data_IF_488563894193
#
_entry.id   IF_488563894193
#
_cell.length_a   1.000
_cell.length_b   1.000
_cell.length_c   1.000
_cell.angle_alpha   90.00
_cell.angle_beta   90.00
_cell.angle_gamma   90.00
#
_symmetry.space_group_name_H-M   'P 1'
#
loop_
_entity.id
_entity.type
_entity.pdbx_description
1 polymer ?
#
# COMPACT_ATOMS: atom_id res chain seq x y z
N UNK A 1 -7.25 14.85 -3.54
CA UNK A 1 -8.38 15.44 -4.89
C UNK A 1 -7.62 16.03 -5.98
N UNK A 2 -6.53 16.71 -6.00
CA UNK A 2 -5.78 17.16 -7.00
C UNK A 2 -5.60 15.81 -8.67
N UNK A 3 -4.73 14.93 -8.27
CA UNK A 3 -5.14 13.87 -9.33
C UNK A 3 -6.97 14.05 -9.53
N UNK A 4 -7.90 14.16 -9.32
CA UNK A 4 -9.23 14.03 -9.46
C UNK A 4 -9.45 14.99 -10.39
N UNK A 5 -8.91 16.13 -9.87
CA UNK A 5 -9.85 17.50 -10.29
C UNK A 5 -8.63 17.27 -12.34
N UNK A 6 -7.77 17.04 -12.54
CA UNK A 6 -7.06 17.00 -13.95
C UNK A 6 -7.78 16.01 -14.71
N UNK A 7 -8.65 14.92 -13.89
CA UNK A 7 -9.55 14.01 -14.80
C UNK A 7 -10.59 14.95 -14.99
N UNK A 8 -11.41 15.60 -14.06
CA UNK A 8 -12.36 16.31 -14.21
C UNK A 8 -12.47 17.08 -15.58
N UNK A 9 -11.67 18.24 -15.48
CA UNK A 9 -10.88 18.92 -16.31
C UNK A 9 -11.00 18.21 -17.74
N UNK A 10 -10.32 17.06 -18.18
CA UNK A 10 -10.35 16.43 -19.13
C UNK A 10 -11.51 15.91 -19.80
N UNK A 11 -12.77 15.96 -19.14
CA UNK A 11 -14.19 15.20 -19.11
C UNK A 11 -14.50 14.04 -18.35
N UNK A 12 -13.63 13.45 -17.90
CA UNK A 12 -14.54 12.44 -16.94
C UNK A 12 -15.53 12.50 -16.02
N UNK A 13 -16.30 11.78 -16.38
CA UNK A 13 -17.71 11.22 -15.32
C UNK A 13 -17.25 10.35 -14.09
N UNK A 14 -17.36 11.16 -13.41
CA UNK A 14 -17.18 10.23 -11.78
C UNK A 14 -18.96 9.30 -11.33
N UNK A 15 -18.77 7.99 -11.96
CA UNK A 15 -20.08 7.59 -11.59
C UNK A 15 -20.17 6.72 -10.61
N UNK A 16 -18.70 6.08 -9.77
CA UNK A 16 -18.77 5.41 -8.44
C UNK A 16 -19.20 6.12 -7.33
N UNK A 17 -18.00 7.75 -7.56
CA UNK A 17 -17.81 8.24 -6.31
C UNK A 17 -18.83 9.26 -6.01
N UNK A 18 -19.57 9.48 -5.04
CA UNK A 18 -21.12 10.21 -5.26
C UNK A 18 -20.69 11.23 -4.90
N UNK A 19 -19.15 11.21 -3.54
CA UNK A 19 -18.87 12.97 -2.89
C UNK A 19 -17.77 13.61 -4.08
N UNK A 20 -17.69 12.94 -4.86
CA UNK A 20 -16.43 13.32 -6.46
C UNK A 20 -17.31 14.06 -7.34
N UNK A 21 -18.23 12.93 -7.46
CA UNK A 21 -19.75 13.41 -8.19
C UNK A 21 -20.33 15.17 -7.83
N UNK A 22 -21.00 14.78 -6.82
CA UNK A 22 -21.26 16.06 -5.97
C UNK A 22 -20.38 17.42 -6.30
N UNK A 23 -19.16 16.76 -5.79
CA UNK A 23 -18.50 18.12 -5.83
C UNK A 23 -17.65 18.78 -7.10
N UNK A 24 -17.74 18.44 -8.52
CA UNK A 24 -17.48 18.92 -9.49
C UNK A 24 -18.82 19.06 -10.17
N UNK A 25 -19.87 18.79 -10.14
CA UNK A 25 -21.24 18.76 -10.32
C UNK A 25 -21.33 19.94 -10.33
N UNK A 26 -20.82 21.00 -9.28
CA UNK A 26 -20.96 22.15 -8.95
C UNK A 26 -20.00 23.20 -9.51
N UNK A 27 -19.21 22.51 -9.95
CA UNK A 27 -18.08 23.60 -10.83
C UNK A 27 -18.62 24.03 -12.49
N UNK A 28 -18.04 25.15 -12.38
CA UNK A 28 -18.83 25.96 -13.59
C UNK A 28 -17.82 25.59 -14.98
N UNK A 29 -16.33 24.94 -14.61
CA UNK A 29 -15.35 24.44 -15.84
C UNK A 29 -15.60 22.74 -16.22
N UNK A 30 -16.36 22.25 -14.89
CA UNK A 30 -16.69 21.06 -14.94
C UNK A 30 -17.40 20.50 -16.66
N UNK A 31 -16.97 19.77 -17.41
CA UNK A 31 -17.70 19.04 -18.48
C UNK A 31 -17.39 18.15 -18.79
N UNK A 32 -18.45 17.79 -18.49
CA UNK A 32 -18.28 15.59 -18.32
C UNK A 32 -18.48 15.26 -19.94
N UNK A 33 -17.82 14.47 -20.27
CA UNK A 33 -18.31 13.95 -21.85
C UNK A 33 -17.83 12.35 -22.06
N UNK A 34 -16.81 11.92 -20.94
CA UNK A 34 -16.58 10.19 -21.29
C UNK A 34 -16.66 9.69 -19.51
N UNK A 35 -16.96 8.36 -19.50
CA UNK A 35 -16.79 7.77 -18.62
C UNK A 35 -15.27 7.06 -18.70
N UNK A 36 -14.90 6.72 -19.53
CA UNK A 36 -13.31 6.24 -19.56
C UNK A 36 -12.65 6.61 -19.33
N UNK A 37 -11.67 6.77 -17.99
CA UNK A 37 -10.49 7.25 -17.61
C UNK A 37 -9.70 6.97 -18.80
N UNK A 38 -9.15 6.22 -19.12
CA UNK A 38 -8.01 5.93 -20.01
C UNK A 38 -8.05 7.13 -21.47
N UNK A 39 -9.40 7.28 -22.22
CA UNK A 39 -10.01 8.17 -23.04
C UNK A 39 -9.42 9.57 -22.45
N UNK A 40 -9.95 10.17 -21.28
CA UNK A 40 -9.81 11.07 -20.57
C UNK A 40 -7.80 11.31 -20.38
N UNK A 41 -7.38 10.51 -19.69
CA UNK A 41 -5.65 10.44 -19.84
C UNK A 41 -5.13 10.76 -21.24
N UNK A 42 -5.66 10.06 -22.07
CA UNK A 42 -5.09 10.40 -23.62
C UNK A 42 -5.02 11.62 -23.75
N UNK A 43 -5.56 12.82 -23.22
CA UNK A 43 -6.20 13.98 -23.21
C UNK A 43 -5.21 14.69 -22.84
N UNK A 44 -4.27 14.46 -21.81
CA UNK A 44 -3.35 15.02 -20.90
C UNK A 44 -1.84 15.52 -21.99
N UNK A 45 -1.83 16.61 -21.63
CA UNK A 45 -0.28 17.40 -22.19
C UNK A 45 0.85 16.24 -21.16
N UNK A 46 2.07 16.10 -21.85
CA UNK A 46 2.86 15.92 -21.31
C UNK A 46 3.38 16.31 -19.28
N UNK A 47 2.99 17.42 -19.26
CA UNK A 47 3.01 17.93 -17.83
C UNK A 47 1.88 17.25 -17.19
N UNK A 48 1.39 17.18 -17.45
CA UNK A 48 -0.36 16.67 -17.02
C UNK A 48 0.09 14.96 -16.65
N UNK A 49 0.88 14.22 -17.56
CA UNK A 49 0.85 12.92 -17.43
C UNK A 49 2.02 12.84 -16.55
N UNK A 50 3.26 13.56 -16.22
CA UNK A 50 4.15 13.14 -15.67
C UNK A 50 3.70 13.63 -14.25
N UNK A 51 2.69 15.06 -14.24
CA UNK A 51 2.32 15.14 -13.03
C UNK A 51 1.33 13.91 -11.99
N UNK A 52 0.34 13.65 -12.97
CA UNK A 52 -1.03 12.59 -12.44
C UNK A 52 0.70 11.12 -11.96
N UNK A 53 1.48 10.90 -12.97
CA UNK A 53 2.37 9.96 -12.30
C UNK A 53 2.97 10.28 -11.01
N UNK A 54 3.60 11.35 -10.66
CA UNK A 54 4.54 11.86 -9.37
C UNK A 54 2.96 11.54 -8.55
N UNK A 55 1.97 12.44 -8.88
CA UNK A 55 0.79 12.40 -7.86
C UNK A 55 -0.27 10.92 -7.27
N UNK A 56 0.46 9.77 -8.46
CA UNK A 56 0.05 8.84 -8.24
C UNK A 56 1.32 8.08 -7.59
N UNK A 57 2.19 8.23 -7.65
CA UNK A 57 3.35 7.82 -6.56
C UNK A 57 3.14 8.39 -5.13
N UNK A 58 3.07 9.68 -5.25
CA UNK A 58 2.47 10.29 -3.63
C UNK A 58 1.19 9.71 -3.21
N UNK A 59 0.35 9.68 -3.93
CA UNK A 59 -1.40 9.22 -3.27
C UNK A 59 -1.07 7.82 -2.82
N UNK A 60 -0.15 6.92 -3.59
CA UNK A 60 0.34 5.42 -3.32
C UNK A 60 0.89 5.87 -2.13
N UNK A 61 2.02 6.47 -1.54
CA UNK A 61 3.02 7.13 -0.47
C UNK A 61 2.01 7.47 0.36
N UNK A 62 1.01 8.39 0.37
CA UNK A 62 0.36 8.69 1.26
C UNK A 62 -1.09 8.25 1.90
N UNK A 63 -1.52 7.48 0.93
CA UNK A 63 -2.10 5.96 1.05
C UNK A 63 -1.25 5.20 2.36
N UNK A 64 -0.48 4.88 1.88
CA UNK A 64 0.47 4.54 2.64
C UNK A 64 0.73 5.10 4.19
N UNK A 65 0.87 6.28 4.34
CA UNK A 65 0.86 7.06 5.69
C UNK A 65 -0.18 7.02 6.74
N UNK A 66 -1.85 6.56 6.03
CA UNK A 66 -3.05 6.72 7.03
C UNK A 66 -2.90 5.66 7.65
N UNK A 67 -2.79 4.30 7.11
CA UNK A 67 -2.62 2.82 7.82
C UNK A 67 -1.52 2.20 8.07
N UNK A 68 -0.36 3.00 8.01
CA UNK A 68 0.89 2.59 8.36
C UNK A 68 1.48 2.27 10.13
N UNK A 69 0.48 3.49 10.48
CA UNK A 69 0.22 3.03 11.87
C UNK A 69 -0.52 1.26 12.13
N UNK A 70 -1.58 1.39 11.71
CA UNK A 70 -2.35 0.08 11.80
C UNK A 70 -1.33 -1.13 11.65
N UNK A 71 -1.05 -0.94 10.63
CA UNK A 71 -0.25 -2.35 10.20
C UNK A 71 0.93 -2.05 11.07
N UNK A 72 1.80 -1.03 11.21
CA UNK A 72 2.93 -1.73 12.23
C UNK A 72 2.60 -1.87 13.59
N UNK A 73 1.66 -1.08 13.82
CA UNK A 73 0.73 -2.03 15.49
C UNK A 73 0.31 -3.78 15.47
N UNK A 74 -0.16 -3.76 14.06
CA UNK A 74 -0.34 -5.32 13.50
C UNK A 74 0.79 -6.13 13.74
N UNK A 75 2.38 -5.51 13.13
CA UNK A 75 3.24 -5.86 13.23
C UNK A 75 3.62 -6.85 14.78
N UNK A 76 3.98 -5.24 15.26
CA UNK A 76 4.02 -5.06 16.87
C UNK A 76 3.32 -6.40 17.58
N UNK A 77 1.82 -6.55 16.95
CA UNK A 77 1.19 -7.64 17.51
C UNK A 77 1.37 -9.01 17.32
N UNK A 78 2.31 -9.21 16.21
CA UNK A 78 2.83 -10.32 15.38
C UNK A 78 3.82 -11.13 15.91
N UNK A 79 4.26 -10.39 16.84
CA UNK A 79 5.78 -10.96 17.67
C UNK A 79 5.19 -11.79 18.63
N UNK A 80 3.97 -11.04 19.63
CA UNK A 80 3.37 -11.45 20.54
C UNK A 80 2.57 -12.35 20.65
N UNK A 81 1.92 -12.25 19.86
CA UNK A 81 0.51 -13.13 19.14
C UNK A 81 -0.08 -13.86 18.02
N UNK A 82 -0.76 -14.72 17.62
CA UNK A 82 -1.41 -14.96 16.81
C UNK A 82 -1.79 -14.10 15.81
N UNK A 83 -1.77 -13.69 14.47
CA UNK A 83 -2.78 -13.42 13.35
C UNK A 83 -4.51 -14.00 13.56
N UNK A 84 -5.63 -13.09 13.63
CA UNK A 84 -6.27 -13.68 13.41
C UNK A 84 -6.85 -13.61 11.61
N UNK A 85 -8.14 -14.41 11.55
CA UNK A 85 -8.10 -14.25 10.31
C UNK A 85 -8.83 -13.43 10.00
N UNK A 86 -9.37 -12.74 10.58
CA UNK A 86 -10.06 -11.33 10.27
C UNK A 86 -9.27 -10.19 9.96
N UNK A 87 -8.25 -10.23 10.44
CA UNK A 87 -7.13 -8.99 10.69
C UNK A 87 -6.25 -9.18 9.54
N UNK A 88 -6.22 -10.65 8.66
CA UNK A 88 -5.64 -10.68 7.39
C UNK A 88 -6.80 -10.59 6.22
N UNK A 89 -8.64 -11.12 6.31
CA UNK A 89 -8.68 -11.27 5.08
C UNK A 89 -9.27 -9.67 4.58
N UNK A 90 -9.11 -9.38 3.47
CA UNK A 90 -9.45 -8.31 2.61
C UNK A 90 -8.13 -7.28 2.32
N UNK A 91 -7.18 -8.10 2.82
CA UNK A 91 -5.97 -7.11 3.30
C UNK A 91 -5.13 -7.53 1.26
N UNK A 92 -4.48 -6.11 1.02
CA UNK A 92 -3.97 -6.21 -0.99
C UNK A 92 -2.48 -6.92 -0.07
N UNK A 93 -1.95 -7.53 -1.74
CA UNK A 93 -0.62 -8.08 -1.67
C UNK A 93 0.28 -7.25 -0.84
N UNK A 94 0.09 -5.89 -0.80
CA UNK A 94 1.23 -5.15 -0.39
C UNK A 94 1.21 -5.12 1.12
N UNK A 95 -0.34 -4.92 1.88
CA UNK A 95 -0.25 -5.57 3.20
C UNK A 95 -0.09 -6.62 3.59
N UNK A 96 0.19 -7.58 3.15
CA UNK A 96 0.83 -9.18 3.58
C UNK A 96 1.81 -9.05 3.45
N UNK A 97 2.13 -8.83 2.66
CA UNK A 97 3.91 -8.39 2.19
C UNK A 97 4.45 -7.30 3.62
N UNK A 98 3.74 -6.74 3.63
CA UNK A 98 4.50 -6.03 4.81
C UNK A 98 4.22 -6.92 6.45
N UNK A 99 3.52 -7.45 6.26
CA UNK A 99 3.11 -8.06 7.75
C UNK A 99 3.76 -9.54 7.75
N UNK A 100 4.13 -10.25 6.98
CA UNK A 100 4.95 -11.40 6.31
C UNK A 100 6.57 -10.77 6.86
N UNK A 101 6.99 -9.74 6.32
CA UNK A 101 8.16 -8.88 6.48
C UNK A 101 8.80 -7.96 7.64
N UNK A 102 7.73 -7.71 8.19
CA UNK A 102 7.29 -7.48 9.19
C UNK A 102 8.04 -8.25 10.72
N UNK A 103 7.81 -9.44 10.58
CA UNK A 103 8.34 -10.40 11.60
C UNK A 103 9.92 -10.13 11.27
N UNK A 104 10.43 -10.56 9.54
CA UNK A 104 11.78 -10.76 9.56
C UNK A 104 12.35 -9.04 10.33
N UNK A 105 11.46 -8.05 9.87
CA UNK A 105 12.47 -6.90 9.94
C UNK A 105 12.67 -6.63 11.57
N UNK A 106 10.89 -7.04 12.39
CA UNK A 106 11.63 -7.39 13.81
C UNK A 106 12.76 -8.05 14.64
N UNK A 107 12.95 -9.13 13.84
CA UNK A 107 14.62 -10.06 13.78
C UNK A 107 15.52 -9.89 13.25
N UNK A 108 15.55 -8.56 12.76
CA UNK A 108 16.92 -7.94 12.35
C UNK A 108 17.04 -7.70 10.99
N UNK A 109 16.11 -8.24 9.80
CA UNK A 109 16.29 -8.64 8.41
C UNK A 109 16.20 -6.95 8.25
N UNK A 110 17.66 -6.63 7.43
CA UNK A 110 17.99 -5.26 6.47
C UNK A 110 17.55 -5.68 5.06
N UNK A 111 16.64 -4.52 4.66
CA UNK A 111 16.23 -4.75 3.48
C UNK A 111 16.96 -3.88 2.26
N UNK A 112 17.84 -3.83 1.49
CA UNK A 112 18.75 -3.54 0.61
C UNK A 112 17.87 -3.50 -0.96
N UNK A 113 17.04 -4.40 -1.52
CA UNK A 113 16.78 -4.49 -2.75
C UNK A 113 15.15 -4.04 -2.89
N UNK A 114 14.69 -4.22 -2.10
CA UNK A 114 12.62 -3.84 -2.16
C UNK A 114 13.11 -2.38 -1.30
N UNK A 115 12.53 -1.50 -2.43
CA UNK A 115 12.17 0.26 -1.98
C UNK A 115 11.33 0.35 -1.07
N UNK A 116 10.12 -0.65 -1.27
CA UNK A 116 8.79 -0.48 -0.63
C UNK A 116 8.84 -0.96 0.99
N UNK A 117 9.17 -1.93 0.98
CA UNK A 117 9.87 -2.75 2.16
C UNK A 117 10.74 -1.47 3.11
N UNK A 118 11.96 -1.12 2.29
CA UNK A 118 12.69 -0.26 3.34
C UNK A 118 12.40 1.24 3.32
N UNK A 119 11.68 1.76 2.32
CA UNK A 119 11.11 2.86 2.80
C UNK A 119 9.83 2.92 3.91
N UNK A 120 9.09 1.75 4.21
CA UNK A 120 8.19 1.88 5.28
C UNK A 120 8.80 1.04 6.70
N UNK A 121 10.00 0.40 6.71
CA UNK A 121 10.66 0.07 8.32
C UNK A 121 11.83 1.06 8.39
N UNK A 122 12.17 1.89 7.40
CA UNK A 122 12.86 2.69 8.55
C UNK A 122 12.01 4.46 8.61
N UNK A 123 10.91 4.07 8.50
CA UNK A 123 10.19 5.27 9.41
C UNK A 123 9.30 4.50 10.42
N UNK A 124 9.43 3.01 10.91
CA UNK A 124 9.58 2.78 12.18
C UNK A 124 10.50 2.73 13.20
N UNK A 125 9.97 3.27 14.37
CA UNK A 125 10.63 3.35 15.71
C UNK A 125 11.78 2.12 15.98
N UNK A 126 11.22 1.25 15.81
CA UNK A 126 11.54 0.10 16.46
C UNK A 126 12.36 -0.36 15.47
N UNK A 127 12.25 -0.64 14.11
CA UNK A 127 13.08 -0.95 13.38
C UNK A 127 14.59 -1.10 13.33
N UNK A 128 15.11 -2.18 14.22
CA UNK A 128 16.83 -2.21 14.09
C UNK A 128 17.19 -3.48 13.08
N UNK A 129 18.34 -2.82 11.79
CA UNK A 129 18.55 -4.10 11.05
C UNK A 129 19.79 -4.74 11.95
N UNK A 130 20.32 -5.72 11.13
CA UNK A 130 21.05 -6.83 11.71
C UNK A 130 22.05 -7.02 10.55
N UNK A 131 21.43 -7.77 9.92
CA UNK A 131 21.66 -8.55 9.06
C UNK A 131 20.88 -8.88 7.32
N UNK A 132 21.41 -9.35 6.35
CA UNK A 132 20.81 -9.39 5.05
C UNK A 132 20.30 -10.49 4.75
N UNK A 133 20.86 -11.78 5.97
CA UNK A 133 20.48 -12.80 6.18
C UNK A 133 19.34 -13.07 6.43
N UNK A 134 18.20 -13.51 5.90
CA UNK A 134 17.26 -13.84 6.06
C UNK A 134 16.96 -15.12 6.63
N UNK A 135 17.92 -16.19 6.36
CA UNK A 135 17.82 -17.42 7.09
C UNK A 135 18.44 -17.69 8.08
N UNK A 136 19.32 -16.80 8.49
CA UNK A 136 19.93 -16.24 10.13
C UNK A 136 18.74 -15.95 10.46
N UNK A 137 17.97 -14.62 10.30
CA UNK A 137 16.41 -14.16 11.18
C UNK A 137 15.91 -14.58 11.18
N UNK A 138 15.26 -15.41 10.27
CA UNK A 138 14.28 -16.89 10.30
C UNK A 138 14.22 -17.65 11.64
N UNK A 139 15.91 -17.44 12.10
CA UNK A 139 16.16 -19.31 13.24
C UNK A 139 16.17 -18.45 14.59
N UNK A 140 15.99 -17.22 14.74
CA UNK A 140 15.88 -16.41 15.85
C UNK A 140 14.31 -15.84 15.93
N UNK A 141 13.57 -16.53 15.25
CA UNK A 141 12.36 -15.79 15.43
C UNK A 141 11.53 -16.46 16.36
N UNK A 142 10.89 -15.87 17.19
CA UNK A 142 9.82 -16.84 18.23
C UNK A 142 8.83 -17.55 17.56
N UNK A 143 7.73 -18.55 18.47
CA UNK A 143 6.64 -19.23 17.82
C UNK A 143 5.74 -18.60 17.43
N UNK A 144 5.51 -17.31 17.59
CA UNK A 144 4.22 -16.30 17.08
C UNK A 144 5.00 -16.00 15.69
N UNK A 145 6.14 -15.36 15.56
CA UNK A 145 6.64 -15.27 14.48
C UNK A 145 6.80 -15.90 13.06
N UNK A 146 7.04 -17.05 13.66
CA UNK A 146 7.61 -18.25 12.84
C UNK A 146 5.88 -18.62 12.28
N UNK A 147 4.93 -18.43 13.13
CA UNK A 147 3.45 -19.19 12.77
C UNK A 147 2.91 -17.92 11.98
N UNK A 148 3.08 -16.98 12.75
CA UNK A 148 2.57 -15.70 11.36
C UNK A 148 2.71 -15.51 10.58
N UNK A 149 4.40 -15.70 9.43
CA UNK A 149 5.24 -15.87 8.69
C UNK A 149 4.29 -17.16 7.81
N UNK A 150 4.16 -18.39 8.79
CA UNK A 150 3.70 -19.44 7.62
C UNK A 150 2.11 -19.24 7.15
N UNK A 151 1.40 -18.14 8.11
CA UNK A 151 -0.47 -18.06 7.96
C UNK A 151 -0.51 -17.24 6.49
N UNK A 152 0.48 -16.44 6.41
CA UNK A 152 0.62 -14.97 5.59
C UNK A 152 0.76 -15.72 4.50
N UNK A 153 2.00 -16.27 4.07
CA UNK A 153 2.65 -17.13 3.27
C UNK A 153 1.47 -18.02 2.55
N UNK A 154 0.62 -18.88 3.39
CA UNK A 154 -0.50 -19.79 2.83
C UNK A 154 -1.36 -18.75 2.46
N UNK A 155 -1.73 -17.79 3.20
CA UNK A 155 -2.74 -17.29 2.51
C UNK A 155 -2.76 -16.24 1.36
N UNK A 156 -1.19 -15.79 1.28
CA UNK A 156 -0.85 -15.30 -0.41
C UNK A 156 -0.96 -16.03 -1.49
N UNK A 157 -0.45 -17.53 -1.40
CA UNK A 157 -0.71 -18.78 -2.32
C UNK A 157 -1.58 -18.35 -2.27
N UNK A 158 -2.99 -18.92 -1.90
CA UNK A 158 -4.48 -18.81 -1.87
C UNK A 158 -5.03 -17.89 -2.60
N UNK A 159 -4.66 -16.97 -2.34
CA UNK A 159 -4.66 -15.47 -3.00
C UNK A 159 -4.34 -15.05 -4.81
N UNK A 160 -3.28 -16.06 -5.29
CA UNK A 160 -2.35 -15.57 -6.04
C UNK A 160 -1.47 -14.59 -5.92
N UNK A 161 -1.18 -14.21 -4.79
CA UNK A 161 0.21 -13.45 -4.26
C UNK A 161 1.56 -13.73 -4.67
N UNK A 162 1.66 -15.17 -4.56
CA UNK A 162 2.81 -15.98 -4.55
C UNK A 162 2.38 -17.06 -5.80
#
# INVERSE_FOLDING_TARGET
MLRNGMYALSGLKFKKNKALKEFFEDCDWYRPDTSDSEKAYGRFNDNQKKNVKAILKIERSEGYRKDNGALEALVLAGKERYFKDEELKGRTKYELSILRNGMYAMSGLEFKKNRELKDFFNGCDWYKPDTTDANAVFKRMNKYQTANVNKIVKLEKELGYR
#
